data_IF_581885969800
#
_entry.id   IF_581885969800
#
_cell.length_a   1.000
_cell.length_b   1.000
_cell.length_c   1.000
_cell.angle_alpha   90.00
_cell.angle_beta   90.00
_cell.angle_gamma   90.00
#
_symmetry.space_group_name_H-M   'P 1'
#
loop_
_entity.id
_entity.type
_entity.pdbx_description
1 polymer ?
#
# COMPACT_ATOMS: atom_id res chain seq x y z
N UNK A 1 5.75 -26.19 3.68
CA UNK A 1 5.45 -25.11 4.36
C UNK A 1 3.90 -24.33 4.17
N UNK A 2 4.04 -23.90 5.56
CA UNK A 2 2.26 -23.96 6.27
C UNK A 2 1.67 -22.77 6.10
N UNK A 3 0.50 -22.70 5.24
CA UNK A 3 0.48 -21.38 5.52
C UNK A 3 -0.41 -20.71 6.45
N UNK A 4 -0.07 -19.46 6.80
CA UNK A 4 -0.54 -18.77 8.34
C UNK A 4 -1.87 -18.41 8.41
N UNK A 5 -2.46 -17.93 6.90
CA UNK A 5 -3.87 -16.93 6.22
C UNK A 5 -4.75 -18.06 5.51
N UNK A 6 -3.93 -19.22 5.91
CA UNK A 6 -5.08 -19.91 5.58
C UNK A 6 -5.45 -21.53 6.32
N UNK A 7 -6.85 -21.74 6.60
CA UNK A 7 -6.38 -23.25 7.44
C UNK A 7 -6.42 -24.69 6.45
N UNK A 8 -6.54 -25.80 7.09
CA UNK A 8 -6.04 -26.75 6.20
C UNK A 8 -6.89 -27.19 5.54
N UNK A 9 -8.09 -26.76 5.39
CA UNK A 9 -9.20 -26.76 4.22
C UNK A 9 -8.84 -25.79 3.20
N UNK A 10 -7.91 -24.80 3.16
CA UNK A 10 -7.60 -24.13 1.94
C UNK A 10 -8.40 -22.66 2.60
N UNK A 11 -9.06 -22.61 3.08
CA UNK A 11 -10.12 -21.36 3.36
C UNK A 11 -9.23 -19.97 4.27
N UNK A 12 -9.62 -19.26 4.14
CA UNK A 12 -9.21 -17.95 4.94
C UNK A 12 -9.50 -17.84 6.35
N UNK A 13 -8.52 -17.94 6.96
CA UNK A 13 -8.35 -17.37 8.66
C UNK A 13 -7.77 -16.60 8.64
N UNK A 14 -7.75 -15.99 10.05
CA UNK A 14 -6.59 -15.27 10.59
C UNK A 14 -5.69 -15.76 11.91
N UNK A 15 -4.34 -15.56 11.66
CA UNK A 15 -4.08 -15.98 12.23
C UNK A 15 -3.67 -15.77 14.10
N UNK A 16 -4.10 -16.26 14.90
CA UNK A 16 -4.19 -15.96 16.11
C UNK A 16 -2.58 -16.14 16.58
N UNK A 17 -2.64 -14.73 17.35
CA UNK A 17 -1.61 -13.91 17.58
C UNK A 17 -1.23 -13.29 18.60
N UNK A 18 -2.43 -14.00 19.84
CA UNK A 18 -2.75 -13.49 21.57
C UNK A 18 -1.75 -13.40 21.80
N UNK A 19 -1.08 -14.68 21.97
CA UNK A 19 0.13 -15.09 22.33
C UNK A 19 1.62 -14.73 22.19
N UNK A 20 1.66 -13.78 21.36
CA UNK A 20 2.87 -13.30 21.28
C UNK A 20 3.21 -12.12 22.15
N UNK A 21 4.16 -11.60 22.66
CA UNK A 21 4.58 -10.65 23.35
C UNK A 21 4.66 -9.36 22.24
N UNK A 22 4.38 -8.17 23.00
CA UNK A 22 4.45 -7.12 22.00
C UNK A 22 5.64 -6.36 22.03
N UNK A 23 6.14 -6.04 20.75
CA UNK A 23 7.57 -5.78 20.55
C UNK A 23 7.31 -4.52 19.45
N UNK A 24 8.37 -3.10 19.54
CA UNK A 24 8.49 -2.45 18.92
C UNK A 24 8.69 -3.12 17.03
N UNK A 25 7.55 -2.66 16.31
CA UNK A 25 8.05 -2.85 14.76
C UNK A 25 7.86 -2.01 13.59
N UNK A 26 8.54 -1.96 12.48
CA UNK A 26 8.72 -1.12 11.44
C UNK A 26 8.53 -1.73 10.21
N UNK A 27 7.72 -1.28 9.57
CA UNK A 27 8.45 -2.02 7.58
C UNK A 27 8.16 -0.68 7.01
N UNK A 28 9.28 -0.83 5.60
CA UNK A 28 9.03 -0.04 4.72
C UNK A 28 8.62 -0.04 3.61
N UNK A 29 7.67 0.09 3.07
CA UNK A 29 7.52 -0.17 1.24
C UNK A 29 7.57 0.72 0.56
N UNK A 30 7.30 0.46 -1.18
CA UNK A 30 7.86 1.85 -2.50
C UNK A 30 6.74 1.19 -3.11
N UNK A 31 6.71 2.18 -3.10
CA UNK A 31 5.84 1.42 -5.50
C UNK A 31 5.98 2.56 -6.05
N UNK A 32 5.61 2.22 -7.65
CA UNK A 32 5.41 2.90 -8.76
C UNK A 32 4.10 3.38 -9.38
N UNK A 33 3.73 4.50 -9.97
CA UNK A 33 2.77 4.57 -11.13
C UNK A 33 3.85 4.87 -12.28
N UNK A 34 3.55 3.77 -13.38
CA UNK A 34 3.99 4.61 -14.68
C UNK A 34 2.47 5.09 -15.49
N UNK A 35 3.01 6.48 -15.95
CA UNK A 35 2.55 7.15 -17.16
C UNK A 35 2.96 7.58 -17.94
N UNK A 36 2.53 8.34 -18.62
CA UNK A 36 2.84 8.93 -19.92
C UNK A 36 3.71 10.27 -19.72
N UNK A 37 4.47 10.31 -20.30
CA UNK A 37 5.29 11.95 -19.97
C UNK A 37 4.64 12.87 -19.93
N UNK A 38 3.42 13.65 -21.11
CA UNK A 38 2.69 14.00 -21.01
C UNK A 38 1.93 14.59 -19.35
N UNK A 39 0.98 13.61 -18.85
CA UNK A 39 0.84 13.40 -17.53
C UNK A 39 2.49 13.93 -16.82
N UNK A 40 2.92 13.72 -16.41
CA UNK A 40 4.42 14.18 -15.45
C UNK A 40 4.36 15.73 -15.81
N UNK A 41 4.82 16.20 -16.88
CA UNK A 41 4.95 17.35 -17.41
C UNK A 41 3.55 18.40 -16.56
N UNK A 42 2.27 17.78 -16.64
CA UNK A 42 1.47 18.05 -15.83
C UNK A 42 1.18 18.26 -14.47
N UNK A 43 1.69 17.10 -14.02
CA UNK A 43 1.60 16.75 -12.62
C UNK A 43 2.93 18.24 -12.13
N UNK A 44 3.87 18.22 -12.69
CA UNK A 44 5.12 19.25 -12.42
C UNK A 44 4.36 21.12 -12.62
N UNK A 45 3.28 21.30 -13.43
CA UNK A 45 3.38 22.44 -13.79
C UNK A 45 2.27 22.59 -13.12
N UNK A 46 1.43 21.67 -12.09
CA UNK A 46 0.35 22.22 -11.30
C UNK A 46 -0.55 22.00 -12.14
N UNK A 47 -0.92 21.43 -13.40
CA UNK A 47 -2.16 21.63 -14.21
C UNK A 47 -2.88 20.98 -14.32
N UNK A 48 -3.58 20.19 -13.55
CA UNK A 48 -3.95 19.06 -13.93
C UNK A 48 -5.54 19.41 -13.39
N UNK A 49 -6.53 19.34 -13.88
CA UNK A 49 -7.96 19.19 -13.86
C UNK A 49 -8.46 18.62 -12.65
N UNK A 50 -7.90 18.24 -11.95
CA UNK A 50 -7.97 17.14 -10.38
C UNK A 50 -7.90 18.19 -9.75
N UNK A 51 -6.90 19.15 -9.65
CA UNK A 51 -6.03 20.10 -8.93
C UNK A 51 -4.72 19.22 -8.29
N UNK A 52 -4.39 19.33 -6.79
CA UNK A 52 -3.01 18.54 -6.57
C UNK A 52 -2.94 17.23 -6.28
N UNK A 53 -2.73 16.25 -7.21
CA UNK A 53 -3.02 15.03 -7.08
C UNK A 53 -2.02 14.31 -5.98
N UNK A 54 -0.68 15.04 -5.82
CA UNK A 54 0.28 14.08 -4.98
C UNK A 54 -0.18 14.44 -3.18
N UNK A 55 -1.23 15.69 -2.86
CA UNK A 55 -1.32 16.09 -1.91
C UNK A 55 -2.13 14.99 -1.60
N UNK A 56 -2.91 14.94 -2.44
CA UNK A 56 -4.65 14.01 -1.99
C UNK A 56 -3.87 12.40 -2.02
N UNK A 57 -2.82 11.90 -2.81
CA UNK A 57 -2.38 10.73 -2.73
C UNK A 57 -1.50 10.45 -1.48
N UNK A 58 -1.08 11.20 -0.75
CA UNK A 58 -0.18 11.54 0.41
C UNK A 58 -1.28 10.78 1.88
N UNK A 59 -2.63 11.40 1.59
CA UNK A 59 -3.50 11.20 2.38
C UNK A 59 -5.00 9.75 2.39
N UNK A 60 -4.52 9.70 1.54
CA UNK A 60 -5.40 8.05 0.76
C UNK A 60 -4.82 7.06 1.73
#
# INVERSE_FOLDING_TARGET
>A
MEFTHLDDSGMIRMADVSGKPPTRREARASGRVVMLPETIALLRQEELPKGNVLATAKIA
#
